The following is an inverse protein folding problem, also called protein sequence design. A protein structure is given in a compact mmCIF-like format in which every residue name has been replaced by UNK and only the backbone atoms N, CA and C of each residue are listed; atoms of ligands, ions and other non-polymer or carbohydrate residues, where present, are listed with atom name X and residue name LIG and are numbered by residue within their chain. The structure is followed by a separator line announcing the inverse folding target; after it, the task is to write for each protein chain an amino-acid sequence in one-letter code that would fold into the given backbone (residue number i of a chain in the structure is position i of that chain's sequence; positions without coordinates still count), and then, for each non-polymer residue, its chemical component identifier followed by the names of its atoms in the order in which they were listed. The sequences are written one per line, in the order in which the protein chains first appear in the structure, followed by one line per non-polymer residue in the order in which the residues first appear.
data_IF_238372274483
#
_entry.id   IF_238372274483
#
_cell.length_a   1.000
_cell.length_b   1.000
_cell.length_c   1.000
_cell.angle_alpha   90.00
_cell.angle_beta   90.00
_cell.angle_gamma   90.00
#
_symmetry.space_group_name_H-M   'P 1'
#
loop_
_entity.id
_entity.type
_entity.pdbx_description
1 polymer ?
#
# COMPACT_ATOMS: atom_id res chain seq x y z
N UNK A 1 56.26 -26.53 -26.67
CA UNK A 1 54.75 -27.08 -26.51
C UNK A 1 54.19 -25.68 -25.63
N UNK A 2 53.81 -24.97 -26.22
CA UNK A 2 52.84 -23.99 -26.23
C UNK A 2 51.13 -23.88 -25.97
N UNK A 3 51.15 -23.23 -25.16
CA UNK A 3 49.28 -22.75 -25.05
C UNK A 3 48.21 -23.78 -24.51
N UNK A 4 47.79 -24.05 -23.18
CA UNK A 4 46.83 -24.53 -22.81
C UNK A 4 46.17 -24.07 -21.50
N UNK A 5 46.18 -23.23 -21.10
CA UNK A 5 45.74 -22.54 -19.43
C UNK A 5 44.67 -21.05 -19.85
N UNK A 6 44.31 -20.77 -20.63
CA UNK A 6 43.64 -19.78 -20.57
C UNK A 6 41.79 -20.08 -20.22
N UNK A 7 41.36 -20.94 -20.87
CA UNK A 7 40.21 -21.42 -21.33
C UNK A 7 39.11 -22.01 -20.06
N UNK A 8 39.89 -21.54 -18.96
CA UNK A 8 39.26 -21.97 -17.64
C UNK A 8 38.34 -21.35 -16.97
N UNK A 9 38.46 -20.40 -17.17
CA UNK A 9 37.85 -19.21 -15.67
C UNK A 9 36.77 -18.03 -16.27
N UNK A 10 36.24 -18.33 -17.47
CA UNK A 10 34.79 -17.49 -18.21
C UNK A 10 34.34 -18.45 -17.41
N UNK A 11 34.05 -19.39 -17.80
CA UNK A 11 32.77 -20.43 -16.89
C UNK A 11 32.23 -20.13 -15.82
N UNK A 12 32.98 -19.71 -14.56
CA UNK A 12 32.52 -19.17 -13.36
C UNK A 12 31.85 -18.02 -13.51
N UNK A 13 32.10 -16.56 -14.19
CA UNK A 13 31.67 -15.85 -14.30
C UNK A 13 30.16 -15.53 -14.79
N UNK A 14 29.92 -16.35 -15.46
CA UNK A 14 28.38 -16.34 -16.35
C UNK A 14 27.39 -17.25 -15.47
N UNK A 15 27.85 -18.00 -14.42
CA UNK A 15 26.96 -18.48 -13.51
C UNK A 15 26.20 -17.61 -12.45
N UNK A 16 26.77 -16.59 -12.27
CA UNK A 16 26.54 -15.41 -11.00
C UNK A 16 25.86 -14.52 -11.28
N UNK A 17 25.74 -14.52 -12.94
CA UNK A 17 24.72 -13.29 -13.61
C UNK A 17 22.80 -13.75 -14.00
N UNK A 18 22.86 -15.62 -14.41
CA UNK A 18 21.89 -15.39 -14.64
C UNK A 18 20.66 -15.51 -12.89
N UNK A 19 20.96 -15.66 -11.63
CA UNK A 19 20.05 -15.48 -10.69
C UNK A 19 19.33 -14.08 -9.95
N UNK A 20 19.80 -12.68 -10.85
CA UNK A 20 19.73 -11.78 -10.35
C UNK A 20 18.16 -11.16 -11.15
N UNK A 21 17.69 -11.76 -12.06
CA UNK A 21 16.74 -11.57 -12.91
C UNK A 21 15.04 -12.40 -12.20
N UNK A 22 15.32 -13.33 -11.16
CA UNK A 22 14.14 -13.70 -10.86
C UNK A 22 14.09 -12.98 -9.57
N UNK A 23 14.19 -11.67 -8.93
CA UNK A 23 13.90 -11.26 -7.71
C UNK A 23 13.10 -9.86 -7.97
N UNK A 24 12.67 -9.73 -9.12
CA UNK A 24 11.29 -8.55 -9.35
C UNK A 24 9.98 -9.51 -8.92
N UNK A 25 9.83 -10.92 -8.37
CA UNK A 25 8.52 -11.55 -8.07
C UNK A 25 8.26 -11.35 -6.52
N UNK A 26 9.01 -10.99 -5.62
CA UNK A 26 7.87 -10.95 -4.32
C UNK A 26 8.42 -9.83 -3.20
N UNK A 27 7.40 -9.05 -3.18
CA UNK A 27 7.27 -8.03 -2.17
C UNK A 27 8.08 -8.30 -1.06
N UNK A 28 9.58 -7.81 -0.28
CA UNK A 28 10.49 -7.87 0.81
C UNK A 28 9.35 -7.62 1.86
N UNK A 29 9.11 -9.13 2.35
CA UNK A 29 8.75 -9.09 3.52
C UNK A 29 10.16 -8.04 4.89
N UNK A 30 9.47 -7.34 4.34
CA UNK A 30 9.79 -6.12 5.83
C UNK A 30 9.51 -7.12 7.18
N UNK A 31 10.53 -7.75 7.71
CA UNK A 31 9.86 -8.25 9.38
C UNK A 31 9.76 -7.05 10.33
N UNK A 32 8.58 -6.67 10.55
CA UNK A 32 7.68 -5.77 11.31
C UNK A 32 6.96 -6.76 12.16
N UNK A 33 6.54 -6.88 13.35
CA UNK A 33 6.06 -7.42 14.26
C UNK A 33 4.25 -7.68 13.35
N UNK A 34 3.82 -9.02 12.84
CA UNK A 34 2.43 -8.70 12.14
C UNK A 34 1.36 -8.41 12.94
N UNK A 35 1.15 -7.02 13.47
CA UNK A 35 -0.07 -6.68 13.91
C UNK A 35 -1.05 -6.87 12.71
N UNK A 36 -1.97 -7.56 13.10
CA UNK A 36 -3.18 -7.86 12.03
C UNK A 36 -3.68 -6.59 11.52
N UNK A 37 -3.73 -6.00 10.56
CA UNK A 37 -4.79 -4.58 9.94
C UNK A 37 -5.82 -5.10 10.44
N UNK A 38 -6.61 -3.70 10.90
CA UNK A 38 -7.99 -3.49 11.45
C UNK A 38 -9.00 -4.17 10.17
N UNK A 39 -9.08 -3.67 8.93
CA UNK A 39 -9.72 -4.05 7.70
C UNK A 39 -8.45 -3.83 6.13
N UNK A 40 -8.68 -4.80 5.25
CA UNK A 40 -7.96 -4.72 3.71
C UNK A 40 -8.94 -4.34 2.89
N UNK A 41 -9.60 -3.34 2.22
CA UNK A 41 -10.08 -2.78 1.12
C UNK A 41 -9.72 -3.19 0.08
N UNK A 42 -10.32 -3.89 -0.69
CA UNK A 42 -10.06 -3.64 -2.38
C UNK A 42 -10.45 -2.75 -3.18
N UNK A 43 -10.32 -1.24 -4.27
CA UNK A 43 -11.02 -1.02 -5.03
C UNK A 43 -12.05 -1.31 -5.71
N UNK A 44 -13.09 -0.87 -5.96
CA UNK A 44 -14.19 -1.80 -6.94
C UNK A 44 -13.24 -1.69 -8.35
N UNK A 45 -12.27 -1.12 -8.76
CA UNK A 45 -11.75 -1.02 -9.97
C UNK A 45 -10.45 -2.53 -10.21
N UNK A 46 -10.28 -3.08 -9.08
CA UNK A 46 -9.10 -3.81 -8.93
C UNK A 46 -7.46 -3.41 -8.69
N UNK A 47 -7.47 -2.24 -8.92
CA UNK A 47 -6.19 -1.48 -9.30
C UNK A 47 -5.39 -0.97 -7.85
N UNK A 48 -6.21 -0.80 -6.69
CA UNK A 48 -5.79 0.04 -5.51
C UNK A 48 -6.23 -0.60 -3.99
N UNK A 49 -5.24 -1.12 -3.26
CA UNK A 49 -5.78 -1.75 -1.91
C UNK A 49 -5.43 -0.17 -0.63
N UNK A 50 -6.30 -0.26 -0.28
CA UNK A 50 -6.61 0.46 1.06
C UNK A 50 -6.46 -0.69 2.30
N UNK A 51 -5.46 -0.70 3.27
CA UNK A 51 -5.14 -1.46 4.50
C UNK A 51 -5.15 -0.22 5.62
N UNK A 52 -6.53 -0.89 6.19
CA UNK A 52 -6.60 0.11 7.67
C UNK A 52 -5.60 -0.60 8.86
N UNK A 53 -4.99 0.17 9.27
CA UNK A 53 -3.74 -0.65 10.21
C UNK A 53 -4.03 -0.55 11.14
N UNK A 54 -4.78 0.72 12.05
CA UNK A 54 -5.59 0.74 13.68
C UNK A 54 -7.01 1.62 13.19
N UNK A 55 -7.58 1.23 14.10
CA UNK A 55 -9.50 1.76 14.52
C UNK A 55 -9.65 1.67 15.29
N UNK A 56 -9.78 3.24 16.13
CA UNK A 56 -10.36 2.69 17.47
C UNK A 56 -11.72 3.75 17.69
N UNK A 57 -12.45 2.44 17.62
CA UNK A 57 -13.77 2.88 17.79
C UNK A 57 -14.46 3.75 18.26
N UNK A 58 -14.00 4.62 19.42
CA UNK A 58 -14.10 5.41 20.64
C UNK A 58 -14.06 6.46 20.08
N UNK A 59 -12.88 6.48 19.51
CA UNK A 59 -12.29 7.93 19.27
C UNK A 59 -12.51 8.10 17.66
N UNK A 60 -13.07 7.00 16.72
CA UNK A 60 -13.27 6.73 14.96
C UNK A 60 -11.99 7.02 14.67
N UNK A 61 -10.99 7.09 15.04
CA UNK A 61 -9.69 7.29 14.32
C UNK A 61 -9.04 6.03 14.59
N UNK A 62 -7.76 6.21 13.11
CA UNK A 62 -7.01 5.25 12.85
C UNK A 62 -5.90 5.41 11.74
N UNK A 63 -5.09 4.77 11.33
CA UNK A 63 -4.07 5.03 10.30
C UNK A 63 -4.48 4.08 8.96
N UNK A 64 -4.00 4.36 8.07
CA UNK A 64 -4.07 3.72 6.63
C UNK A 64 -2.77 3.27 6.48
N UNK A 65 -2.54 2.70 5.15
CA UNK A 65 -1.63 2.41 3.76
C UNK A 65 -2.40 2.16 3.18
N UNK A 66 -2.16 2.78 1.64
CA UNK A 66 -2.83 3.04 0.20
C UNK A 66 -1.65 2.28 -0.52
N UNK A 67 -1.84 1.65 -1.44
CA UNK A 67 -1.13 0.96 -2.49
C UNK A 67 -1.45 0.82 -3.78
N UNK A 68 -1.70 1.83 -4.73
CA UNK A 68 -1.68 1.93 -6.32
C UNK A 68 -0.74 1.87 -7.33
N UNK A 69 -0.88 1.40 -8.14
CA UNK A 69 0.05 0.95 -9.66
C UNK A 69 2.07 1.35 -8.70
N UNK A 70 2.33 0.40 -7.69
CA UNK A 70 3.73 0.14 -7.09
C UNK A 70 3.48 1.52 -6.44
N UNK A 71 3.03 2.17 -5.91
CA UNK A 71 3.01 3.39 -5.30
C UNK A 71 2.73 3.05 -3.99
N UNK A 72 2.86 3.80 -2.75
CA UNK A 72 2.35 3.68 -1.59
C UNK A 72 2.14 4.81 -0.85
N UNK A 73 1.16 5.11 0.12
CA UNK A 73 0.85 5.92 0.88
C UNK A 73 0.13 5.64 2.14
N UNK A 74 0.48 6.98 2.80
CA UNK A 74 -0.13 6.20 4.23
C UNK A 74 -0.48 7.56 5.14
N UNK A 75 -1.50 7.52 5.72
CA UNK A 75 -1.70 8.80 6.60
C UNK A 75 -2.71 8.44 7.68
N UNK A 76 -3.58 9.38 8.32
CA UNK A 76 -4.01 9.12 9.24
C UNK A 76 -5.44 9.33 8.93
N UNK A 77 -6.82 8.72 9.61
CA UNK A 77 -7.90 8.33 9.16
C UNK A 77 -9.04 8.44 9.80
N UNK A 78 -10.27 9.46 10.29
CA UNK A 78 -10.80 9.77 11.15
C UNK A 78 -12.68 9.77 10.72
N UNK A 79 -13.10 9.10 11.26
CA UNK A 79 -14.91 9.39 10.74
C UNK A 79 -15.64 10.34 11.66
N UNK A 80 -15.76 11.34 11.00
CA UNK A 80 -16.84 12.26 11.46
C UNK A 80 -18.10 12.06 11.18
N UNK A 81 -19.24 12.73 12.09
CA UNK A 81 -20.53 12.47 11.34
C UNK A 81 -21.08 13.67 11.48
N UNK A 82 -21.34 14.21 10.27
CA UNK A 82 -21.54 15.78 9.98
C UNK A 82 -23.14 15.95 9.46
N UNK A 83 -23.87 16.65 10.09
CA UNK A 83 -24.74 16.59 9.81
C UNK A 83 -26.02 15.67 9.64
N UNK A 84 -25.48 14.21 10.03
CA UNK A 84 -25.86 13.04 9.49
C UNK A 84 -25.32 11.90 8.58
N UNK A 85 -24.39 13.18 7.71
CA UNK A 85 -23.59 12.37 7.06
C UNK A 85 -21.94 11.61 7.55
N UNK A 86 -21.99 10.44 7.12
CA UNK A 86 -20.27 10.11 7.71
C UNK A 86 -19.40 10.50 6.51
N UNK A 87 -18.57 11.26 7.06
CA UNK A 87 -17.45 11.53 6.27
C UNK A 87 -15.98 10.97 7.06
N UNK A 88 -14.65 10.86 5.88
CA UNK A 88 -13.79 10.31 6.10
C UNK A 88 -12.65 11.64 6.44
N UNK A 89 -12.24 12.11 7.61
CA UNK A 89 -11.10 12.94 7.81
C UNK A 89 -9.76 12.52 7.19
N UNK A 90 -8.82 12.93 6.70
CA UNK A 90 -7.73 12.36 6.01
C UNK A 90 -6.80 13.52 6.38
N UNK A 91 -5.44 12.95 7.18
CA UNK A 91 -4.53 14.29 7.70
C UNK A 91 -3.66 13.60 7.76
N UNK A 92 -2.12 14.34 7.63
CA UNK A 92 -0.83 13.31 7.62
C UNK A 92 -0.65 12.74 5.98
N UNK A 93 -1.27 13.11 5.42
CA UNK A 93 -1.15 11.46 4.13
C UNK A 93 -0.05 12.25 3.60
N UNK A 94 0.48 10.84 3.05
CA UNK A 94 1.63 11.14 2.09
C UNK A 94 1.58 9.97 1.04
N UNK A 95 1.27 10.15 -0.54
CA UNK A 95 1.06 9.07 -1.52
C UNK A 95 2.47 9.22 -2.54
N UNK A 96 3.21 8.06 -2.79
CA UNK A 96 4.58 7.90 -3.67
C UNK A 96 5.82 8.42 -2.65
N UNK A 97 5.88 8.98 -1.52
CA UNK A 97 6.70 9.98 -0.77
C UNK A 97 6.18 11.31 -0.72
N UNK A 98 5.00 12.27 -1.38
CA UNK A 98 4.83 13.27 -1.49
C UNK A 98 3.97 13.61 -0.56
N UNK A 99 3.96 14.39 0.34
CA UNK A 99 2.95 15.16 1.22
C UNK A 99 1.28 15.42 0.20
N UNK A 100 -0.11 15.08 0.81
CA UNK A 100 -1.11 15.49 0.51
C UNK A 100 -1.51 16.46 1.02
N UNK A 101 -2.58 16.81 0.69
CA UNK A 101 -3.53 18.00 1.45
C UNK A 101 -4.37 17.53 2.03
N UNK A 102 -4.93 17.77 3.43
CA UNK A 102 -5.97 17.38 4.36
C UNK A 102 -7.45 17.09 3.01
N UNK A 103 -7.79 16.45 3.60
CA UNK A 103 -9.42 15.93 2.60
C UNK A 103 -10.15 15.68 3.79
N UNK A 104 -11.68 16.20 3.10
CA UNK A 104 -12.95 15.39 4.25
C UNK A 104 -13.35 15.17 3.00
N UNK A 105 -14.16 13.64 3.06
CA UNK A 105 -14.59 13.05 1.70
C UNK A 105 -15.28 12.60 2.33
N UNK A 106 -16.90 12.42 2.01
CA UNK A 106 -18.01 11.87 2.34
C UNK A 106 -18.04 10.45 1.89
N UNK A 107 -18.51 9.81 2.75
CA UNK A 107 -19.49 8.65 2.46
C UNK A 107 -20.25 8.30 1.55
N UNK A 108 -20.91 7.55 0.55
CA UNK A 108 -21.59 7.80 -0.33
C UNK A 108 -21.81 6.46 -0.50
N UNK A 109 -23.49 5.80 0.03
CA UNK A 109 -23.67 4.46 0.08
C UNK A 109 -22.66 3.31 1.09
N UNK A 110 -22.01 3.97 2.09
CA UNK A 110 -20.78 3.25 2.68
C UNK A 110 -19.37 3.52 1.92
N UNK A 111 -19.63 3.88 1.16
CA UNK A 111 -18.81 4.10 -0.07
C UNK A 111 -17.79 4.89 0.18
N UNK A 112 -16.43 5.09 0.46
CA UNK A 112 -15.27 6.09 0.01
C UNK A 112 -14.17 6.33 -1.26
N UNK A 113 -15.03 7.68 -2.08
CA UNK A 113 -14.48 7.43 -3.24
C UNK A 113 -13.11 8.65 -2.69
N UNK A 114 -11.86 8.39 -3.05
CA UNK A 114 -10.78 9.23 -3.21
C UNK A 114 -10.25 9.01 -4.48
N UNK A 115 -9.91 10.90 -4.87
CA UNK A 115 -10.06 10.99 -6.13
C UNK A 115 -8.66 10.92 -7.06
N UNK A 116 -9.01 9.81 -8.20
CA UNK A 116 -7.11 9.85 -8.49
C UNK A 116 -6.99 8.19 -7.62
N UNK A 117 -7.33 7.79 -7.44
CA UNK A 117 -7.25 6.33 -6.07
C UNK A 117 -8.05 5.37 -6.62
N UNK A 118 -9.12 5.50 -6.22
CA UNK A 118 -10.72 4.61 -6.62
C UNK A 118 -11.76 4.65 -5.29
N UNK A 119 -12.63 3.61 -5.20
CA UNK A 119 -13.82 3.73 -4.42
C UNK A 119 -13.43 2.43 -3.72
N UNK A 120 -13.79 2.50 -2.23
CA UNK A 120 -13.67 1.30 -1.54
C UNK A 120 -14.96 1.52 -0.76
N UNK A 121 -15.59 0.21 -0.45
CA UNK A 121 -16.93 -0.14 0.59
C UNK A 121 -16.60 -0.35 1.82
N UNK A 122 -16.81 0.52 2.61
CA UNK A 122 -16.69 0.51 3.91
C UNK A 122 -17.71 0.09 4.53
N UNK A 123 -19.07 -0.95 4.12
CA UNK A 123 -20.03 -1.44 4.74
C UNK A 123 -19.73 -2.17 6.44
N UNK A 124 -18.21 -3.03 6.27
CA UNK A 124 -18.21 -3.90 7.10
C UNK A 124 -17.36 -2.90 8.68
N UNK A 125 -17.15 -1.75 7.80
CA UNK A 125 -16.33 -0.70 9.04
C UNK A 125 -17.83 0.68 9.57
N UNK A 126 -18.42 0.89 8.89
CA UNK A 126 -19.62 1.80 9.29
C UNK A 126 -20.92 1.26 9.27
#
# INVERSE_FOLDING_TARGET
MKQKKIVSMIGMLVVLIGTVFMMTGCPQANTSKTVKPFAVLKSEDGTAILTINTFDKTTNKGTYTLEKGGQTGKGNFEVVNDGGTFKAKITNATFAGIPQFDQTIPFVDKKLNIFGIGTFDFKDIL
#
